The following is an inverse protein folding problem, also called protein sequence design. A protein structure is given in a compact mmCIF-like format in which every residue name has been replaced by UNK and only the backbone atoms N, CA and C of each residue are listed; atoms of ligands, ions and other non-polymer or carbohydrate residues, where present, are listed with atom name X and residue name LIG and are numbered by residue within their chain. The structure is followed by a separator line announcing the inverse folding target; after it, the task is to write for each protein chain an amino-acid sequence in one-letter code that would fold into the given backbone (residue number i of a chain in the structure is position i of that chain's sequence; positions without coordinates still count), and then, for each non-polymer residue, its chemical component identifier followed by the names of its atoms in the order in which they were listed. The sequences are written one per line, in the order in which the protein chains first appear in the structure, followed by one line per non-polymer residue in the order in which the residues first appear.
data_IF_629750761825
#
_entry.id   IF_629750761825
#
_cell.length_a   1.000
_cell.length_b   1.000
_cell.length_c   1.000
_cell.angle_alpha   90.00
_cell.angle_beta   90.00
_cell.angle_gamma   90.00
#
_symmetry.space_group_name_H-M   'P 1'
#
loop_
_entity.id
_entity.type
_entity.pdbx_description
1 polymer ?
#
# COMPACT_ATOMS: atom_id res chain seq x y z
N UNK A 1 35.99 6.16 -6.81
CA UNK A 1 36.33 4.84 -7.42
C UNK A 1 35.72 3.61 -7.36
N UNK A 2 35.08 3.37 -8.42
CA UNK A 2 34.59 2.02 -8.35
C UNK A 2 35.51 0.87 -8.20
N UNK A 3 35.68 0.26 -6.88
CA UNK A 3 36.46 -1.27 -6.69
C UNK A 3 36.14 -1.93 -7.72
N UNK A 4 36.32 -2.71 -9.07
CA UNK A 4 36.10 -3.78 -9.65
C UNK A 4 36.36 -4.98 -8.62
N UNK A 5 35.18 -5.84 -8.06
CA UNK A 5 35.58 -7.32 -7.33
C UNK A 5 35.37 -8.02 -8.05
N UNK A 6 36.76 -8.92 -8.38
CA UNK A 6 37.17 -9.97 -9.62
C UNK A 6 36.94 -11.01 -8.40
N UNK A 7 36.23 -12.40 -8.81
CA UNK A 7 36.23 -13.60 -8.37
C UNK A 7 37.45 -13.91 -7.91
N UNK A 8 37.85 -14.70 -6.85
CA UNK A 8 39.22 -15.47 -6.39
C UNK A 8 39.91 -16.41 -6.99
N UNK A 9 40.76 -16.35 -7.45
CA UNK A 9 41.05 -18.20 -8.18
C UNK A 9 41.47 -18.83 -7.67
N UNK A 10 41.91 -18.57 -6.17
CA UNK A 10 41.87 -19.93 -4.99
C UNK A 10 40.43 -20.33 -4.22
N UNK A 11 39.58 -20.05 -4.48
CA UNK A 11 38.50 -20.72 -4.41
C UNK A 11 38.00 -21.54 -5.11
N UNK A 12 37.75 -22.98 -4.68
CA UNK A 12 37.05 -23.77 -5.37
C UNK A 12 35.30 -23.61 -5.60
N UNK A 13 34.94 -23.39 -6.65
CA UNK A 13 32.95 -23.61 -6.13
C UNK A 13 32.73 -25.30 -5.93
N UNK A 14 31.56 -24.86 -5.34
CA UNK A 14 30.68 -25.38 -4.22
C UNK A 14 30.21 -26.46 -5.02
N UNK A 15 29.31 -27.23 -4.47
CA UNK A 15 29.12 -28.79 -5.44
C UNK A 15 27.33 -27.99 -5.31
N UNK A 16 26.79 -27.64 -4.25
CA UNK A 16 25.27 -27.42 -4.76
C UNK A 16 25.16 -25.93 -4.24
N UNK A 17 24.42 -25.03 -5.17
CA UNK A 17 24.47 -23.67 -5.35
C UNK A 17 22.52 -23.35 -4.63
N UNK A 18 22.90 -22.30 -3.63
CA UNK A 18 21.75 -21.81 -3.45
C UNK A 18 21.66 -20.51 -4.35
N UNK A 19 20.22 -20.31 -4.55
CA UNK A 19 20.04 -18.89 -5.22
C UNK A 19 19.47 -18.09 -4.20
N UNK A 20 20.43 -16.79 -4.54
CA UNK A 20 20.51 -15.52 -3.46
C UNK A 20 18.83 -15.14 -3.73
N UNK A 21 18.22 -14.75 -2.31
CA UNK A 21 17.44 -14.03 -2.17
C UNK A 21 17.57 -12.41 -2.40
N UNK A 22 16.85 -11.43 -2.98
CA UNK A 22 17.09 -10.11 -2.55
C UNK A 22 16.95 -9.61 -1.17
N UNK A 23 17.90 -9.14 -0.26
CA UNK A 23 18.24 -8.54 0.78
C UNK A 23 17.95 -9.78 1.64
N UNK A 24 18.60 -10.71 1.70
CA UNK A 24 18.40 -11.84 3.12
C UNK A 24 19.84 -11.33 3.63
N UNK A 25 20.98 -10.61 2.92
CA UNK A 25 22.12 -10.49 3.80
C UNK A 25 23.24 -11.51 3.70
N UNK A 26 24.34 -11.24 3.48
CA UNK A 26 25.28 -12.09 3.65
C UNK A 26 25.32 -13.08 4.75
N UNK A 27 25.42 -13.25 6.08
CA UNK A 27 25.42 -13.99 6.72
C UNK A 27 24.59 -15.32 6.63
N UNK A 28 22.73 -14.79 6.14
CA UNK A 28 21.82 -15.42 6.10
C UNK A 28 21.98 -16.91 4.80
N UNK A 29 22.88 -15.79 3.85
CA UNK A 29 22.80 -16.71 2.56
C UNK A 29 24.14 -17.89 2.90
N UNK A 30 25.65 -17.40 3.87
CA UNK A 30 26.02 -18.11 3.99
C UNK A 30 25.80 -19.20 4.95
N UNK A 31 24.67 -19.02 5.57
CA UNK A 31 24.03 -20.17 6.47
C UNK A 31 23.57 -21.28 5.75
N UNK A 32 22.71 -21.21 4.70
CA UNK A 32 21.86 -21.65 3.33
C UNK A 32 23.13 -22.11 2.74
N UNK A 33 23.78 -21.46 2.57
CA UNK A 33 24.64 -22.39 1.22
C UNK A 33 25.57 -23.37 2.06
N UNK A 34 25.94 -23.36 3.09
CA UNK A 34 26.64 -24.51 4.05
C UNK A 34 25.76 -25.35 4.64
N UNK A 35 24.40 -25.36 5.14
CA UNK A 35 23.35 -26.63 4.68
C UNK A 35 22.98 -27.03 3.46
N UNK A 36 22.87 -26.53 2.49
CA UNK A 36 22.90 -27.22 0.89
C UNK A 36 24.40 -28.01 0.60
N UNK A 37 25.42 -27.58 1.06
CA UNK A 37 26.70 -28.44 1.21
C UNK A 37 26.66 -29.30 2.00
N UNK A 38 25.82 -29.41 3.11
CA UNK A 38 26.65 -30.43 4.44
C UNK A 38 27.82 -29.61 5.23
N UNK A 39 27.86 -28.62 4.89
CA UNK A 39 28.79 -27.65 5.81
C UNK A 39 28.57 -27.12 7.02
N UNK A 40 29.04 -26.78 7.68
CA UNK A 40 29.34 -26.27 9.35
C UNK A 40 29.13 -24.42 8.36
N UNK A 41 28.37 -23.56 9.17
CA UNK A 41 28.06 -22.27 8.79
C UNK A 41 29.47 -21.27 8.69
N UNK A 42 30.20 -22.16 10.41
CA UNK A 42 31.24 -20.89 11.05
C UNK A 42 32.33 -21.41 10.07
N UNK A 43 32.46 -22.82 9.30
CA UNK A 43 33.61 -23.14 8.67
C UNK A 43 33.68 -22.51 7.71
N UNK A 44 32.17 -22.58 6.63
CA UNK A 44 32.20 -21.97 5.16
C UNK A 44 32.30 -19.91 5.63
N UNK A 45 32.13 -19.56 6.64
CA UNK A 45 32.24 -18.46 6.88
C UNK A 45 33.68 -17.95 7.10
N UNK A 46 34.41 -18.81 8.25
CA UNK A 46 35.83 -18.57 8.33
C UNK A 46 36.39 -18.45 7.08
N UNK A 47 36.33 -19.75 5.81
CA UNK A 47 37.19 -19.63 4.94
C UNK A 47 36.35 -18.80 3.43
N UNK A 48 35.68 -17.88 3.69
CA UNK A 48 35.41 -16.97 3.15
C UNK A 48 35.90 -15.72 3.43
N UNK A 49 35.92 -15.61 4.64
CA UNK A 49 37.15 -14.02 5.15
C UNK A 49 38.57 -14.29 4.58
N UNK A 50 39.09 -12.84 4.19
CA UNK A 50 40.34 -13.15 3.57
C UNK A 50 41.51 -13.18 4.14
N UNK A 51 42.86 -14.16 4.14
CA UNK A 51 43.43 -14.48 5.04
C UNK A 51 43.78 -13.34 5.00
N UNK A 52 44.73 -12.98 6.52
CA UNK A 52 45.35 -13.72 7.35
C UNK A 52 44.08 -13.45 8.33
N UNK A 53 43.42 -12.83 8.38
CA UNK A 53 42.01 -12.56 9.23
C UNK A 53 40.40 -13.52 9.02
N UNK A 54 40.68 -14.85 9.72
CA UNK A 54 39.34 -15.30 9.74
C UNK A 54 38.36 -14.89 10.45
N UNK A 55 38.82 -13.57 11.45
CA UNK A 55 37.34 -13.17 11.91
C UNK A 55 36.87 -12.02 11.45
N UNK A 56 37.49 -11.72 9.99
CA UNK A 56 36.25 -10.65 9.20
C UNK A 56 35.26 -10.36 9.24
N UNK A 57 34.70 -9.74 8.25
CA UNK A 57 33.60 -10.05 7.29
C UNK A 57 34.08 -10.73 6.22
N UNK A 58 32.95 -11.11 5.60
CA UNK A 58 32.88 -12.51 4.59
C UNK A 58 33.72 -11.41 3.20
N UNK A 59 34.26 -11.75 2.39
CA UNK A 59 34.88 -11.18 1.30
C UNK A 59 34.18 -11.74 0.23
N UNK A 60 33.29 -10.73 -0.44
CA UNK A 60 32.55 -11.14 -1.68
C UNK A 60 33.20 -11.83 -3.34
N UNK A 61 34.59 -11.15 -3.14
CA UNK A 61 35.13 -11.75 -4.03
C UNK A 61 35.35 -13.58 -4.16
N UNK A 62 35.59 -13.86 -2.73
CA UNK A 62 35.64 -15.85 -2.12
C UNK A 62 34.69 -16.39 -2.59
N UNK A 63 33.17 -15.27 -1.79
CA UNK A 63 31.99 -15.86 -1.99
C UNK A 63 31.40 -16.02 -3.45
N UNK A 64 31.66 -14.77 -4.85
CA UNK A 64 31.27 -14.90 -5.73
C UNK A 64 32.04 -15.95 -6.00
N UNK A 65 33.64 -16.80 -5.81
CA UNK A 65 34.12 -17.17 -6.59
C UNK A 65 33.56 -19.09 -5.90
N UNK A 66 33.33 -19.38 -4.99
CA UNK A 66 32.92 -20.55 -4.15
C UNK A 66 30.93 -20.64 -5.08
N UNK A 67 30.29 -19.77 -5.00
CA UNK A 67 29.26 -19.79 -6.09
C UNK A 67 29.57 -19.95 -7.09
N UNK A 68 30.85 -19.71 -8.01
CA UNK A 68 30.40 -18.90 -9.62
C UNK A 68 29.87 -18.07 -9.89
N UNK A 69 29.55 -17.42 -8.99
CA UNK A 69 28.86 -16.10 -9.54
C UNK A 69 29.32 -14.39 -9.47
N UNK A 70 29.02 -13.76 -10.02
CA UNK A 70 29.92 -12.39 -10.24
C UNK A 70 29.63 -11.85 -9.02
N UNK A 71 30.94 -11.29 -8.20
CA UNK A 71 30.98 -10.72 -6.96
C UNK A 71 30.08 -9.41 -6.97
N UNK A 72 30.30 -8.61 -7.61
CA UNK A 72 29.15 -7.58 -7.46
C UNK A 72 27.63 -7.70 -7.64
N UNK A 73 27.10 -8.49 -8.69
CA UNK A 73 25.95 -8.13 -8.71
C UNK A 73 25.65 -9.21 -7.59
N UNK A 74 26.25 -10.26 -6.54
CA UNK A 74 25.66 -10.85 -5.51
C UNK A 74 25.83 -9.83 -4.37
N UNK A 75 26.76 -8.92 -4.50
CA UNK A 75 27.05 -8.04 -3.46
C UNK A 75 25.23 -7.54 -3.56
N UNK A 76 25.09 -6.54 -5.04
CA UNK A 76 23.97 -6.01 -4.76
C UNK A 76 22.39 -6.90 -4.58
N UNK A 77 22.66 -7.81 -4.92
CA UNK A 77 21.23 -9.02 -4.55
C UNK A 77 20.74 -8.95 -2.74
N UNK A 78 22.16 -9.21 -2.46
CA UNK A 78 22.11 -10.05 -0.51
C UNK A 78 22.19 -8.52 -0.03
N UNK A 79 22.81 -7.23 -0.39
CA UNK A 79 22.73 -6.24 0.72
C UNK A 79 21.38 -4.98 0.30
N UNK A 80 20.91 -5.69 -0.65
CA UNK A 80 19.91 -4.72 -1.40
C UNK A 80 19.37 -3.44 -1.78
N UNK A 81 20.72 -3.28 -1.78
CA UNK A 81 20.73 -1.81 -3.31
C UNK A 81 19.93 -1.63 -4.44
N UNK A 82 19.66 -2.70 -4.64
CA UNK A 82 18.98 -3.74 -5.43
C UNK A 82 17.16 -3.92 -5.54
N UNK A 83 16.71 -3.69 -5.04
CA UNK A 83 15.52 -3.89 -4.61
C UNK A 83 14.68 -2.77 -5.41
N UNK A 84 13.96 -3.36 -6.80
CA UNK A 84 13.36 -2.02 -7.59
C UNK A 84 11.83 -2.39 -7.26
N UNK A 85 10.87 -1.11 -7.24
CA UNK A 85 9.67 -0.57 -7.16
C UNK A 85 9.01 -0.79 -8.18
N UNK A 86 7.79 -2.12 -7.48
CA UNK A 86 7.26 -3.20 -8.49
C UNK A 86 6.28 -2.12 -9.42
N UNK A 87 6.12 -1.06 -9.46
CA UNK A 87 5.27 -0.18 -9.93
C UNK A 87 5.58 0.97 -11.17
N UNK A 88 7.51 1.15 -11.02
CA UNK A 88 8.38 2.05 -11.50
C UNK A 88 9.13 1.77 -11.50
N UNK A 89 9.86 0.60 -11.30
CA UNK A 89 11.32 -0.34 -11.35
C UNK A 89 12.42 1.14 -10.88
N UNK A 90 11.78 2.10 -9.80
CA UNK A 90 12.63 2.87 -9.11
C UNK A 90 13.84 1.65 -8.15
N UNK A 91 15.21 2.47 -7.66
CA UNK A 91 15.25 1.70 -6.48
C UNK A 91 14.58 2.09 -5.31
N UNK A 92 14.31 1.16 -4.45
CA UNK A 92 13.89 1.48 -3.45
C UNK A 92 14.88 1.54 -2.10
N UNK A 93 14.19 2.92 -1.53
CA UNK A 93 15.09 3.63 -0.70
C UNK A 93 15.70 2.14 -0.06
N UNK A 94 16.84 2.72 0.68
CA UNK A 94 17.79 1.33 1.87
C UNK A 94 16.62 2.02 3.32
N UNK A 95 16.46 0.77 3.73
CA UNK A 95 16.00 0.84 5.29
C UNK A 95 16.84 1.62 6.27
N UNK A 96 16.18 2.38 7.19
CA UNK A 96 17.44 3.26 8.03
C UNK A 96 17.42 2.51 8.32
N UNK A 97 17.23 1.62 9.36
CA UNK A 97 17.75 0.71 10.12
C UNK A 97 17.80 -0.80 9.57
N UNK A 98 18.77 -1.59 9.64
CA UNK A 98 19.20 -2.71 8.94
C UNK A 98 18.11 -3.70 9.30
N UNK A 99 16.93 -3.65 9.64
CA UNK A 99 15.90 -4.51 9.52
C UNK A 99 15.39 -4.53 7.76
N UNK A 100 14.84 -5.92 8.32
CA UNK A 100 14.16 -6.20 6.57
C UNK A 100 12.92 -5.42 6.20
N UNK A 101 13.48 -4.85 4.93
CA UNK A 101 12.14 -3.80 4.67
C UNK A 101 11.57 -4.62 3.37
N UNK A 102 10.44 -5.04 4.08
CA UNK A 102 9.39 -5.95 3.51
C UNK A 102 8.85 -4.73 2.27
N UNK A 103 9.27 -3.28 1.49
CA UNK A 103 8.62 -2.36 1.03
C UNK A 103 8.65 -2.69 -0.37
N UNK A 104 7.75 -2.81 -0.73
CA UNK A 104 7.47 -3.29 -2.64
C UNK A 104 7.37 -1.99 -3.47
N UNK A 105 7.57 -1.10 -3.12
CA UNK A 105 7.22 0.38 -3.73
C UNK A 105 8.12 1.76 -3.04
N UNK A 106 8.41 2.03 -3.87
CA UNK A 106 9.69 3.02 -3.52
C UNK A 106 8.70 4.90 -2.84
N UNK A 107 7.78 4.83 -3.25
CA UNK A 107 6.82 5.68 -2.44
C UNK A 107 5.35 5.85 -2.26
N UNK A 108 4.65 6.34 -1.60
CA UNK A 108 3.45 6.24 -1.28
C UNK A 108 2.34 6.38 -2.38
N UNK A 109 3.03 7.30 -3.60
CA UNK A 109 2.60 7.19 -4.57
C UNK A 109 2.49 5.81 -5.75
N UNK A 110 3.30 5.77 -5.97
CA UNK A 110 3.79 4.10 -6.09
C UNK A 110 2.53 2.91 -5.31
N UNK A 111 2.66 3.08 -3.98
CA UNK A 111 1.51 1.77 -3.38
C UNK A 111 0.18 2.11 -3.12
N UNK A 112 -0.01 3.59 -3.81
CA UNK A 112 -1.34 4.09 -4.32
C UNK A 112 -1.30 3.53 -6.02
N UNK A 113 -0.70 3.28 -6.74
CA UNK A 113 -1.09 2.65 -8.28
C UNK A 113 -1.23 1.50 -8.16
N UNK A 114 -0.46 0.73 -7.28
CA UNK A 114 -0.38 -0.97 -7.02
C UNK A 114 -2.05 -0.83 -6.70
N UNK A 115 -2.11 -0.16 -5.82
CA UNK A 115 -3.67 -0.37 -5.32
C UNK A 115 -4.70 -0.15 -6.24
N UNK A 116 -4.89 0.92 -6.53
CA UNK A 116 -5.77 1.35 -7.98
C UNK A 116 -6.00 0.14 -9.04
N UNK A 117 -4.38 -0.18 -9.28
CA UNK A 117 -4.53 -1.34 -10.64
C UNK A 117 -5.07 -2.43 -9.95
N UNK A 118 -4.54 -3.23 -8.88
CA UNK A 118 -5.69 -4.05 -7.84
C UNK A 118 -7.37 -3.90 -7.60
N UNK A 119 -7.71 -3.01 -7.30
CA UNK A 119 -9.14 -2.17 -7.73
C UNK A 119 -9.56 -2.03 -8.46
N UNK A 120 -9.24 -1.99 -9.87
CA UNK A 120 -9.68 -1.55 -11.18
C UNK A 120 -10.38 -2.12 -11.41
N UNK A 121 -11.61 -1.78 -11.47
CA UNK A 121 -13.12 -2.59 -12.04
C UNK A 121 -13.12 -3.29 -13.26
N UNK A 122 -12.50 -4.17 -13.55
CA UNK A 122 -13.01 -5.17 -14.83
C UNK A 122 -13.57 -4.37 -15.90
N UNK A 123 -13.07 -3.88 -16.58
CA UNK A 123 -13.93 -3.33 -17.60
C UNK A 123 -13.91 -2.29 -17.61
N UNK A 124 -13.36 -0.98 -16.46
CA UNK A 124 -13.61 0.10 -16.89
C UNK A 124 -11.57 0.90 -17.13
N UNK A 125 -11.59 0.34 -18.71
CA UNK A 125 -10.55 1.19 -19.89
C UNK A 125 -10.85 2.30 -18.94
N UNK A 126 -10.60 3.81 -19.16
CA UNK A 126 -11.17 4.84 -20.10
C UNK A 126 -10.93 4.61 -21.31
N UNK A 127 -11.68 3.84 -21.77
CA UNK A 127 -11.88 4.24 -23.14
C UNK A 127 -12.06 5.89 -23.19
N UNK A 128 -11.07 6.57 -24.38
CA UNK A 128 -11.39 8.20 -24.41
C UNK A 128 -12.57 7.96 -25.18
N UNK A 129 -13.78 8.88 -24.76
CA UNK A 129 -15.30 8.82 -24.92
C UNK A 129 -14.78 10.07 -26.44
N UNK A 130 -14.66 9.93 -27.12
CA UNK A 130 -15.16 10.94 -27.84
C UNK A 130 -15.59 12.00 -27.33
N UNK A 131 -15.31 12.94 -26.89
CA UNK A 131 -16.43 14.36 -26.67
C UNK A 131 -16.82 14.74 -27.29
N UNK A 132 -17.80 14.58 -27.65
CA UNK A 132 -18.75 15.74 -28.80
C UNK A 132 -19.12 16.94 -28.07
N UNK A 133 -19.11 17.60 -29.07
CA UNK A 133 -19.76 19.10 -28.64
C UNK A 133 -21.21 18.48 -28.19
N UNK A 134 -21.54 19.32 -27.04
CA UNK A 134 -23.47 19.17 -26.87
C UNK A 134 -24.06 20.05 -27.98
N UNK A 135 -23.50 21.15 -28.60
CA UNK A 135 -24.38 21.83 -29.58
C UNK A 135 -24.05 21.06 -30.76
N UNK A 136 -23.54 21.00 -31.33
CA UNK A 136 -22.85 20.97 -33.19
C UNK A 136 -22.86 19.12 -32.77
N UNK A 137 -22.80 18.30 -32.43
CA UNK A 137 -22.06 16.55 -31.98
C UNK A 137 -20.87 16.56 -32.53
N UNK A 138 -20.49 17.19 -33.30
CA UNK A 138 -18.63 17.14 -33.85
C UNK A 138 -17.34 16.48 -32.89
N UNK A 139 -16.81 15.80 -32.79
CA UNK A 139 -15.93 15.53 -31.81
C UNK A 139 -14.93 16.36 -31.52
N UNK A 140 -14.57 16.59 -30.45
CA UNK A 140 -13.86 17.62 -29.50
C UNK A 140 -12.64 16.85 -29.76
N UNK A 141 -11.37 17.08 -29.69
CA UNK A 141 -10.28 16.19 -29.57
C UNK A 141 -9.50 17.07 -28.19
N UNK A 142 -9.09 16.49 -27.33
CA UNK A 142 -8.53 16.79 -25.99
C UNK A 142 -7.55 17.73 -26.17
N UNK A 143 -7.69 19.08 -25.33
CA UNK A 143 -6.62 20.09 -25.05
C UNK A 143 -5.32 19.33 -24.63
N UNK A 144 -4.37 19.56 -25.05
CA UNK A 144 -2.97 19.37 -24.28
C UNK A 144 -3.24 18.91 -22.70
N UNK A 145 -3.74 20.24 -22.67
CA UNK A 145 -4.09 20.05 -20.49
C UNK A 145 -5.03 19.23 -19.91
N UNK A 146 -5.83 18.56 -20.96
CA UNK A 146 -7.01 17.45 -20.18
C UNK A 146 -8.14 18.04 -19.51
N UNK A 147 -8.42 18.67 -20.34
CA UNK A 147 -9.56 19.87 -20.06
C UNK A 147 -10.56 19.88 -20.84
N UNK A 148 -11.75 18.74 -20.71
CA UNK A 148 -12.28 18.40 -21.73
C UNK A 148 -13.64 19.56 -21.96
N UNK A 149 -13.35 20.37 -23.03
CA UNK A 149 -13.99 21.52 -23.70
C UNK A 149 -15.37 20.99 -23.65
N UNK A 150 -16.52 21.49 -23.18
CA UNK A 150 -17.83 21.12 -23.84
C UNK A 150 -18.57 21.26 -25.40
N UNK A 151 -17.57 22.51 -25.28
CA UNK A 151 -17.53 22.85 -26.96
C UNK A 151 -16.74 23.11 -27.99
N UNK A 152 -16.97 22.60 -29.16
CA UNK A 152 -15.59 22.44 -29.99
C UNK A 152 -15.34 24.47 -30.68
N UNK A 153 -16.67 24.85 -30.56
CA UNK A 153 -15.80 26.62 -30.65
C UNK A 153 -16.78 27.50 -29.68
N UNK A 154 -16.29 28.94 -29.87
CA UNK A 154 -16.96 29.39 -29.06
C UNK A 154 -18.18 30.25 -29.72
N UNK A 155 -18.35 29.55 -30.78
CA UNK A 155 -19.96 30.26 -31.84
C UNK A 155 -20.76 28.95 -31.01
N UNK A 156 -20.49 27.24 -31.00
CA UNK A 156 -21.33 26.36 -30.42
C UNK A 156 -21.54 26.55 -28.60
N UNK A 157 -20.45 27.17 -28.16
CA UNK A 157 -21.04 27.69 -26.87
C UNK A 157 -22.01 29.10 -26.83
N UNK A 158 -21.65 30.42 -27.31
CA UNK A 158 -22.73 31.05 -27.87
C UNK A 158 -23.99 30.91 -28.15
N UNK A 159 -23.96 29.61 -28.94
CA UNK A 159 -25.47 28.98 -29.37
C UNK A 159 -26.25 28.43 -28.72
N UNK A 160 -25.64 27.76 -27.61
CA UNK A 160 -25.70 26.91 -26.55
C UNK A 160 -26.62 27.91 -25.20
N UNK A 161 -25.89 28.90 -25.02
CA UNK A 161 -26.56 29.95 -24.06
C UNK A 161 -27.83 31.04 -24.87
N UNK A 162 -28.08 30.87 -25.62
CA UNK A 162 -29.06 31.46 -26.22
C UNK A 162 -30.18 30.12 -26.86
N UNK A 163 -29.96 29.32 -26.57
CA UNK A 163 -31.17 28.34 -26.40
C UNK A 163 -31.68 28.65 -25.05
N UNK A 164 -32.93 29.38 -25.03
CA UNK A 164 -34.29 28.71 -23.71
C UNK A 164 -33.84 27.32 -23.42
N UNK A 165 -33.46 27.61 -21.77
CA UNK A 165 -33.76 25.64 -21.88
C UNK A 165 -35.04 25.56 -21.18
N UNK A 166 -35.13 24.07 -22.04
CA UNK A 166 -36.37 23.23 -21.96
C UNK A 166 -36.33 23.34 -20.55
N UNK A 167 -37.54 23.89 -20.00
CA UNK A 167 -37.83 23.01 -18.49
C UNK A 167 -37.82 21.92 -18.41
N UNK A 168 -36.57 21.14 -17.88
CA UNK A 168 -36.22 19.55 -18.28
C UNK A 168 -37.49 19.20 -16.69
N UNK A 169 -38.05 18.31 -17.25
CA UNK A 169 -39.28 17.32 -16.17
C UNK A 169 -38.84 16.69 -15.09
N UNK A 170 -37.42 17.35 -14.66
CA UNK A 170 -36.85 16.85 -13.28
C UNK A 170 -37.69 18.19 -12.42
N UNK A 171 -38.93 19.00 -12.48
CA UNK A 171 -39.01 20.04 -11.32
C UNK A 171 -40.24 19.69 -10.47
N UNK A 172 -40.85 18.07 -11.04
CA UNK A 172 -41.74 16.89 -10.40
C UNK A 172 -41.30 16.53 -9.23
N UNK A 173 -39.90 16.63 -8.39
CA UNK A 173 -38.90 15.84 -7.86
C UNK A 173 -38.89 16.46 -6.24
N UNK A 174 -39.71 17.53 -6.05
CA UNK A 174 -38.90 18.22 -4.99
C UNK A 174 -39.96 17.43 -3.90
N UNK A 175 -40.59 16.22 -3.50
CA UNK A 175 -41.98 16.11 -2.64
C UNK A 175 -41.55 15.08 -2.16
N UNK A 176 -40.32 14.46 -1.90
CA UNK A 176 -39.94 13.54 -1.10
C UNK A 176 -38.88 13.64 -0.02
N UNK A 177 -38.72 15.18 0.50
CA UNK A 177 -37.73 15.35 1.77
C UNK A 177 -38.50 15.73 2.80
N UNK A 178 -39.32 14.37 3.57
CA UNK A 178 -39.73 13.87 4.98
C UNK A 178 -39.91 13.13 5.65
N UNK A 179 -38.73 12.18 5.41
CA UNK A 179 -38.48 10.70 6.61
C UNK A 179 -36.51 10.97 6.45
N UNK A 180 -36.34 12.10 6.93
CA UNK A 180 -35.04 11.76 7.91
C UNK A 180 -35.58 11.29 9.26
N UNK A 181 -35.08 10.18 9.67
CA UNK A 181 -35.42 9.62 11.15
C UNK A 181 -34.54 10.65 12.21
N UNK A 182 -35.98 10.70 13.30
CA UNK A 182 -35.88 11.91 14.08
C UNK A 182 -34.76 11.13 15.37
N UNK A 183 -33.45 11.53 15.05
CA UNK A 183 -32.34 10.73 16.10
C UNK A 183 -32.79 11.25 17.64
N UNK A 184 -33.30 10.87 18.70
CA UNK A 184 -33.47 10.89 19.91
C UNK A 184 -32.37 10.52 20.60
N UNK A 185 -32.60 10.80 22.03
CA UNK A 185 -31.92 10.72 23.28
C UNK A 185 -31.70 9.48 23.28
N UNK A 186 -30.79 8.63 23.19
CA UNK A 186 -30.55 7.53 24.03
C UNK A 186 -30.96 7.54 25.98
N UNK A 187 -30.67 8.52 26.32
CA UNK A 187 -31.45 8.83 27.71
C UNK A 187 -32.70 9.25 27.97
N UNK A 188 -32.79 10.20 27.35
CA UNK A 188 -34.60 11.09 27.45
C UNK A 188 -35.30 11.31 26.60
N UNK A 189 -35.15 10.52 25.29
CA UNK A 189 -36.15 10.52 24.22
C UNK A 189 -35.78 11.86 23.52
N UNK A 190 -35.72 12.87 23.99
CA UNK A 190 -35.69 14.23 23.18
C UNK A 190 -34.99 14.32 22.15
N UNK A 191 -36.01 14.69 21.10
CA UNK A 191 -35.23 14.62 19.49
C UNK A 191 -33.86 15.66 19.68
N UNK A 192 -32.88 14.90 19.00
CA UNK A 192 -31.69 15.58 18.88
C UNK A 192 -31.32 15.98 17.38
N UNK A 193 -31.13 17.01 16.83
CA UNK A 193 -30.42 17.49 15.80
C UNK A 193 -28.97 16.37 15.45
N UNK A 194 -28.70 15.21 14.01
CA UNK A 194 -28.02 14.71 14.51
C UNK A 194 -26.80 15.22 13.75
N UNK A 195 -26.73 16.66 13.39
CA UNK A 195 -25.75 17.09 12.77
C UNK A 195 -25.22 16.73 11.15
N UNK A 196 -24.30 17.69 10.94
CA UNK A 196 -23.50 16.66 9.44
C UNK A 196 -22.96 15.44 9.41
N UNK A 197 -22.67 15.26 10.49
CA UNK A 197 -21.82 13.80 10.43
C UNK A 197 -22.66 12.44 11.33
N UNK A 198 -24.02 12.96 11.56
CA UNK A 198 -25.14 11.77 12.67
C UNK A 198 -24.73 11.32 13.54
N UNK A 199 -23.71 11.96 14.55
CA UNK A 199 -22.94 11.09 15.59
C UNK A 199 -23.53 10.85 16.47
N UNK A 200 -24.55 12.53 16.91
CA UNK A 200 -24.88 12.57 17.98
C UNK A 200 -26.14 11.64 18.75
N UNK A 201 -25.67 10.88 19.54
CA UNK A 201 -26.20 9.69 20.77
C UNK A 201 -26.97 10.76 21.58
N UNK A 202 -26.58 11.62 22.61
CA UNK A 202 -27.19 12.40 23.61
C UNK A 202 -27.44 13.98 23.57
N UNK A 203 -28.34 14.15 23.73
CA UNK A 203 -29.01 15.90 23.70
C UNK A 203 -27.88 16.61 24.85
N UNK A 204 -27.43 15.99 26.11
CA UNK A 204 -26.48 16.74 26.71
C UNK A 204 -25.69 15.97 27.45
N UNK A 205 -24.37 16.50 27.83
CA UNK A 205 -23.29 15.85 28.79
C UNK A 205 -24.06 15.20 29.80
N UNK A 206 -25.04 15.76 30.14
CA UNK A 206 -25.64 15.32 31.74
C UNK A 206 -26.63 14.04 31.26
N UNK A 207 -27.14 14.09 30.26
CA UNK A 207 -27.63 12.94 29.74
C UNK A 207 -26.64 11.49 29.19
N UNK A 208 -25.31 11.86 28.89
CA UNK A 208 -24.47 11.16 28.71
C UNK A 208 -23.54 10.13 29.69
N UNK A 209 -23.84 11.10 30.59
CA UNK A 209 -23.53 10.68 32.16
C UNK A 209 -24.19 9.99 33.20
N UNK A 210 -25.33 9.84 32.86
CA UNK A 210 -26.28 9.73 33.57
C UNK A 210 -26.85 8.28 33.07
N UNK A 211 -26.78 8.21 31.35
CA UNK A 211 -26.96 6.81 30.92
C UNK A 211 -25.55 6.23 31.39
N UNK A 212 -24.72 6.59 31.41
CA UNK A 212 -22.93 5.95 31.69
C UNK A 212 -23.18 5.82 32.85
N UNK A 213 -23.80 6.13 33.93
CA UNK A 213 -23.67 5.66 35.45
C UNK A 213 -25.15 4.57 35.71
N UNK A 214 -26.11 4.69 34.80
CA UNK A 214 -27.08 3.54 34.78
C UNK A 214 -26.38 1.96 34.01
N UNK A 215 -25.68 2.13 32.80
CA UNK A 215 -25.09 1.02 32.40
C UNK A 215 -23.58 0.43 33.93
N UNK A 216 -23.40 1.74 34.23
CA UNK A 216 -22.50 0.78 34.87
C UNK A 216 -23.31 0.05 36.53
N UNK A 217 -24.56 0.72 37.12
CA UNK A 217 -25.02 0.23 37.98
C UNK A 217 -25.52 -0.87 37.50
N UNK A 218 -26.12 -1.57 36.02
CA UNK A 218 -26.78 -2.91 35.57
C UNK A 218 -25.59 -3.86 35.39
N UNK A 219 -24.32 -3.67 35.06
CA UNK A 219 -23.00 -4.24 35.02
C UNK A 219 -22.61 -4.62 36.47
N UNK A 220 -23.03 -3.92 37.40
CA UNK A 220 -22.86 -4.03 38.96
C UNK A 220 -23.44 -4.83 39.29
N UNK A 221 -25.02 -5.18 39.20
CA UNK A 221 -25.31 -5.86 39.62
C UNK A 221 -26.72 -6.91 39.05
N UNK A 222 -25.02 -7.55 38.02
CA UNK A 222 -25.94 -8.81 37.12
C UNK A 222 -24.90 -9.84 37.77
N UNK A 223 -26.08 -10.35 38.35
CA UNK A 223 -25.52 -11.52 39.68
C UNK A 223 -24.47 -12.64 38.71
N UNK A 224 -23.17 -12.95 39.42
CA UNK A 224 -22.59 -13.95 38.71
C UNK A 224 -23.14 -15.24 38.49
N UNK A 225 -23.46 -15.71 37.28
CA UNK A 225 -24.11 -17.03 36.72
C UNK A 225 -23.20 -17.80 37.01
N UNK A 226 -22.20 -18.25 38.07
CA UNK A 226 -21.51 -19.46 38.36
C UNK A 226 -21.67 -20.40 39.19
N UNK A 227 -22.57 -20.53 39.46
CA UNK A 227 -23.43 -20.94 40.91
C UNK A 227 -24.38 -22.06 40.77
N UNK A 228 -24.78 -22.39 38.99
CA UNK A 228 -25.65 -23.05 39.04
C UNK A 228 -25.03 -24.39 38.08
N UNK A 229 -23.48 -25.15 37.85
CA UNK A 229 -23.40 -26.16 37.57
C UNK A 229 -22.55 -26.69 38.82
N UNK A 230 -23.40 -27.66 39.77
CA UNK A 230 -22.75 -28.44 40.02
C UNK A 230 -23.12 -30.31 39.77
N UNK A 231 -22.79 -30.88 39.88
CA UNK A 231 -23.38 -32.32 38.77
C UNK A 231 -24.63 -32.82 39.84
#
# INVERSE_FOLDING_TARGET
MTVKLVPDPSVTRLPVQVRPLPREGTESFIVRLAHANHLKARYLRDYLCEPPHHKGAPSFSRLGAATGRDPAALRDTLEGTSGTCKECDAPLPAAKSGARSSRQHCSARCRQRAHRRRHRPEGQAPQPQPLACEFCTKPITETAEGEARRWCSSRCRHRAHLQPAEPTVLERRTDFSEQRPEASCRHCGTPIDPGRTGARRYCTAACRQRAFRRRKEVQNNVPDHESLISP
#
